data_IF_348093146854
#
_entry.id   IF_348093146854
#
_cell.length_a   1.000
_cell.length_b   1.000
_cell.length_c   1.000
_cell.angle_alpha   90.00
_cell.angle_beta   90.00
_cell.angle_gamma   90.00
#
_symmetry.space_group_name_H-M   'P 1'
#
loop_
_entity.id
_entity.type
_entity.pdbx_description
1 polymer ?
#
# COMPACT_ATOMS: atom_id res chain seq x y z
N UNK A 1 -10.60 26.34 -3.93
CA UNK A 1 -9.70 25.21 -2.40
C UNK A 1 -9.60 23.89 -3.87
N UNK A 2 -8.80 23.65 -4.18
CA UNK A 2 -8.50 22.42 -5.22
C UNK A 2 -9.30 21.42 -4.68
N UNK A 3 -10.18 20.72 -5.16
CA UNK A 3 -10.38 19.45 -5.14
C UNK A 3 -9.37 18.28 -4.86
N UNK A 4 -9.39 18.21 -3.78
CA UNK A 4 -7.54 16.99 -3.65
C UNK A 4 -8.17 15.82 -4.19
N UNK A 5 -7.13 15.55 -5.43
CA UNK A 5 -7.47 14.16 -5.71
C UNK A 5 -6.35 13.34 -4.96
N UNK A 6 -7.19 12.57 -4.39
CA UNK A 6 -6.17 11.28 -3.50
C UNK A 6 -5.68 10.26 -4.16
N UNK A 7 -4.59 10.42 -4.71
CA UNK A 7 -4.18 9.06 -5.67
C UNK A 7 -3.75 8.20 -4.51
N UNK A 8 -4.18 6.91 -4.74
CA UNK A 8 -4.15 5.50 -4.20
C UNK A 8 -2.94 4.66 -5.04
N UNK A 9 -3.18 3.30 -4.27
CA UNK A 9 -1.95 2.62 -4.86
C UNK A 9 -0.54 2.62 -4.99
N UNK A 10 -0.14 2.50 -5.92
CA UNK A 10 1.57 2.71 -6.00
C UNK A 10 1.92 3.76 -6.30
N UNK A 11 2.39 4.67 -5.83
CA UNK A 11 2.47 6.34 -6.12
C UNK A 11 3.84 6.62 -6.66
N UNK A 12 4.25 6.95 -7.97
CA UNK A 12 5.13 7.44 -7.98
C UNK A 12 6.04 8.70 -7.74
N UNK A 13 6.99 8.88 -6.68
CA UNK A 13 7.53 10.27 -5.63
C UNK A 13 8.02 10.96 -6.65
N UNK A 14 7.77 12.54 -6.58
CA UNK A 14 7.85 13.79 -7.56
C UNK A 14 6.90 13.58 -9.01
N UNK A 15 6.17 12.67 -9.10
CA UNK A 15 4.90 12.73 -10.07
C UNK A 15 3.76 12.91 -9.57
N UNK A 16 2.77 13.50 -9.81
CA UNK A 16 1.42 13.40 -10.26
C UNK A 16 0.59 11.83 -11.20
N UNK A 17 1.13 10.59 -10.66
CA UNK A 17 0.62 9.51 -11.81
C UNK A 17 0.79 8.12 -10.66
N UNK A 18 0.53 7.16 -11.14
CA UNK A 18 0.76 6.18 -10.29
C UNK A 18 1.57 4.61 -11.49
N UNK A 19 1.89 3.82 -10.73
CA UNK A 19 2.36 3.02 -11.63
C UNK A 19 0.78 1.96 -12.23
N UNK A 20 0.59 1.64 -13.38
CA UNK A 20 -0.89 1.10 -13.77
C UNK A 20 -0.92 -0.33 -12.82
N UNK A 21 -2.03 -0.63 -12.37
CA UNK A 21 -2.01 -1.89 -11.32
C UNK A 21 -2.67 -2.90 -12.34
N UNK A 22 -1.80 -4.02 -13.06
CA UNK A 22 -1.66 -4.90 -14.25
C UNK A 22 -2.51 -6.01 -13.71
N UNK A 23 -2.58 -6.52 -12.41
CA UNK A 23 -3.65 -7.41 -11.82
C UNK A 23 -4.51 -7.12 -10.14
N UNK A 24 -5.42 -7.72 -9.98
CA UNK A 24 -5.82 -7.50 -8.65
C UNK A 24 -6.83 -8.66 -8.54
N UNK A 25 -6.50 -9.34 -7.60
CA UNK A 25 -7.05 -10.46 -6.70
C UNK A 25 -7.69 -10.20 -5.40
N UNK A 26 -8.92 -9.97 -5.18
CA UNK A 26 -9.71 -9.68 -3.67
C UNK A 26 -10.49 -11.04 -2.94
N UNK A 27 -10.45 -11.44 -2.14
CA UNK A 27 -10.59 -12.44 -1.25
C UNK A 27 -11.18 -11.94 -0.42
N UNK A 28 -12.89 -12.21 0.40
CA UNK A 28 -13.31 -11.76 1.24
C UNK A 28 -14.32 -12.78 1.53
N UNK A 29 -13.83 -12.74 3.39
CA UNK A 29 -14.65 -13.99 4.29
C UNK A 29 -15.34 -13.14 4.98
N UNK A 30 -16.29 -13.57 5.13
CA UNK A 30 -17.53 -12.87 6.29
C UNK A 30 -17.92 -13.21 7.48
N UNK A 31 -17.68 -13.21 8.37
CA UNK A 31 -17.84 -14.28 9.76
C UNK A 31 -18.80 -13.61 10.70
N UNK A 32 -20.01 -13.42 11.27
CA UNK A 32 -20.91 -12.85 11.70
C UNK A 32 -20.87 -11.35 11.06
N UNK A 33 -20.67 -10.58 11.89
CA UNK A 33 -20.52 -8.73 11.49
C UNK A 33 -19.22 -8.55 11.10
N UNK A 34 -18.13 -9.29 11.37
CA UNK A 34 -16.58 -9.28 10.52
C UNK A 34 -16.46 -9.56 9.07
N UNK A 35 -15.98 -8.62 8.15
CA UNK A 35 -15.82 -8.47 6.56
C UNK A 35 -13.73 -8.56 6.84
N UNK A 36 -13.35 -9.91 6.90
CA UNK A 36 -12.00 -10.43 6.15
C UNK A 36 -12.05 -9.90 4.78
N UNK A 37 -10.47 -9.19 4.16
CA UNK A 37 -10.28 -8.37 2.84
C UNK A 37 -9.08 -9.00 2.64
N UNK A 38 -8.58 -9.39 1.98
CA UNK A 38 -7.23 -9.54 1.68
C UNK A 38 -6.95 -9.34 0.27
N UNK A 39 -6.37 -8.31 -0.44
CA UNK A 39 -6.14 -7.85 -1.44
C UNK A 39 -4.68 -8.45 -2.09
N UNK A 40 -4.66 -9.03 -3.22
CA UNK A 40 -3.01 -9.10 -4.15
C UNK A 40 -2.92 -7.81 -4.99
N UNK A 41 -2.25 -7.20 -5.35
CA UNK A 41 -2.17 -5.91 -6.34
C UNK A 41 -0.88 -6.63 -6.51
N UNK A 42 -0.75 -6.14 -7.97
CA UNK A 42 0.50 -6.76 -9.06
C UNK A 42 0.58 -5.26 -9.37
N UNK A 43 1.93 -5.03 -9.34
CA UNK A 43 2.67 -3.46 -10.37
C UNK A 43 3.51 -3.98 -11.20
N UNK A 44 3.93 -3.89 -12.34
CA UNK A 44 4.47 -3.62 -13.03
C UNK A 44 5.58 -2.39 -13.64
N UNK A 45 7.11 -2.35 -13.13
CA UNK A 45 7.30 -1.09 -13.67
C UNK A 45 7.91 -2.09 -15.36
N UNK A 46 7.38 -1.83 -16.60
CA UNK A 46 7.60 -1.57 -17.55
C UNK A 46 8.52 -0.82 -18.31
N UNK A 47 8.92 0.60 -17.64
CA UNK A 47 10.39 1.26 -17.85
C UNK A 47 11.57 0.96 -17.67
N UNK A 48 12.51 1.68 -18.24
CA UNK A 48 14.16 0.89 -18.21
C UNK A 48 14.92 1.93 -16.65
N UNK A 49 13.89 2.85 -16.79
CA UNK A 49 13.98 3.71 -15.09
C UNK A 49 13.96 2.92 -13.66
N UNK A 50 14.69 3.27 -12.79
CA UNK A 50 14.26 3.07 -11.93
C UNK A 50 13.12 4.02 -11.06
N UNK A 51 12.65 3.51 -10.62
CA UNK A 51 11.16 4.15 -9.85
C UNK A 51 11.20 4.10 -8.71
N UNK A 52 11.38 5.71 -7.52
CA UNK A 52 10.65 5.85 -6.50
C UNK A 52 9.16 5.74 -6.16
N UNK A 53 8.78 4.96 -5.39
CA UNK A 53 7.52 4.44 -5.13
C UNK A 53 7.06 4.27 -3.57
N UNK A 54 5.54 5.36 -3.17
CA UNK A 54 5.16 5.00 -2.26
C UNK A 54 3.83 4.15 -2.40
N UNK A 55 3.39 3.11 -1.62
CA UNK A 55 1.52 2.69 -1.34
C UNK A 55 1.15 3.34 -0.55
N UNK A 56 0.10 3.70 -1.16
CA UNK A 56 -1.07 4.49 -0.28
C UNK A 56 -2.28 3.58 -0.16
N UNK A 57 -2.48 3.17 0.66
CA UNK A 57 -3.91 2.39 1.27
C UNK A 57 -5.19 3.41 1.43
N UNK A 58 -6.54 3.27 0.83
CA UNK A 58 -7.01 4.09 1.59
C UNK A 58 -7.97 3.10 3.04
N UNK A 59 -7.94 3.96 3.72
CA UNK A 59 -8.43 3.15 5.02
C UNK A 59 -9.52 3.76 5.39
N UNK A 60 -10.63 3.22 5.73
CA UNK A 60 -12.03 3.81 6.44
C UNK A 60 -11.93 3.64 8.27
N UNK A 61 -12.56 4.58 8.43
CA UNK A 61 -12.56 5.02 9.98
C UNK A 61 -13.08 3.35 10.77
N UNK A 62 -13.52 2.85 9.98
CA UNK A 62 -14.04 1.20 10.37
C UNK A 62 -13.62 0.33 10.32
N UNK A 63 -12.03 0.24 9.39
CA UNK A 63 -11.31 -0.77 9.20
C UNK A 63 -10.02 -0.80 9.70
N UNK A 64 -9.38 -2.17 9.89
CA UNK A 64 -7.84 -1.62 10.49
C UNK A 64 -7.37 -2.69 9.52
N UNK A 65 -6.16 -2.24 8.95
CA UNK A 65 -5.04 -3.05 8.30
C UNK A 65 -4.08 -3.91 9.61
N UNK A 66 -4.27 -5.12 9.83
CA UNK A 66 -3.77 -6.10 10.24
C UNK A 66 -2.25 -6.35 9.92
N UNK A 67 -2.70 -7.12 8.32
CA UNK A 67 -1.23 -7.54 7.63
C UNK A 67 -0.90 -6.74 6.55
N UNK A 68 0.21 -6.24 6.27
CA UNK A 68 0.83 -5.93 4.89
C UNK A 68 1.71 -6.18 4.47
N UNK A 69 2.19 -7.00 3.43
CA UNK A 69 3.43 -7.76 2.87
C UNK A 69 3.55 -7.12 1.41
N UNK A 70 4.67 -7.17 1.19
CA UNK A 70 4.63 -7.01 -0.43
C UNK A 70 6.22 -7.77 -0.82
N UNK A 71 6.38 -8.49 -2.11
CA UNK A 71 7.06 -9.05 -3.11
C UNK A 71 7.55 -8.23 -3.75
N UNK A 72 9.12 -7.87 -3.84
CA UNK A 72 9.44 -6.86 -4.69
C UNK A 72 11.31 -7.91 -5.03
N UNK A 73 11.12 -7.63 -6.59
CA UNK A 73 12.54 -8.22 -6.71
C UNK A 73 13.15 -9.90 -5.54
N UNK A 74 12.37 -10.63 -5.77
CA UNK A 74 12.71 -11.64 -4.86
C UNK A 74 12.90 -11.52 -3.53
N UNK A 75 12.84 -9.80 -3.17
CA UNK A 75 12.61 -10.07 -1.56
C UNK A 75 11.39 -9.73 -1.05
N UNK A 76 11.08 -10.56 0.16
CA UNK A 76 9.67 -10.66 0.76
C UNK A 76 9.49 -9.24 1.85
N UNK A 77 8.88 -8.53 1.53
CA UNK A 77 8.73 -7.59 3.32
C UNK A 77 7.47 -7.38 3.48
N UNK A 78 7.60 -7.80 4.99
CA UNK A 78 6.40 -7.39 6.16
C UNK A 78 6.32 -6.32 6.83
N UNK A 79 5.39 -5.36 6.76
CA UNK A 79 5.86 -4.16 7.12
C UNK A 79 4.84 -4.76 8.97
N UNK A 80 5.54 -3.81 9.44
CA UNK A 80 5.13 -4.03 10.95
C UNK A 80 3.96 -2.99 10.74
N UNK A 81 2.62 -2.81 11.27
CA UNK A 81 1.69 -1.60 11.75
C UNK A 81 1.88 -1.13 13.15
N UNK A 82 2.24 -0.10 13.38
CA UNK A 82 2.58 0.94 14.24
C UNK A 82 1.25 1.48 14.52
N UNK A 83 0.76 1.94 15.99
CA UNK A 83 -0.27 2.85 16.09
C UNK A 83 0.47 3.79 15.68
N UNK A 84 -0.29 4.82 14.99
CA UNK A 84 -0.08 6.48 14.94
C UNK A 84 0.34 7.40 15.75
N UNK A 85 0.31 7.00 17.28
CA UNK A 85 0.52 8.02 18.68
C UNK A 85 2.18 7.67 17.94
N UNK A 86 2.92 6.44 18.01
CA UNK A 86 4.28 5.79 18.11
C UNK A 86 5.28 5.96 17.18
N UNK A 87 4.49 6.76 16.19
CA UNK A 87 5.65 7.17 14.93
C UNK A 87 6.17 8.55 15.52
N UNK A 88 7.18 8.80 16.05
CA UNK A 88 7.89 9.51 17.06
C UNK A 88 9.45 8.72 16.95
N UNK A 89 10.09 8.94 15.67
CA UNK A 89 11.45 8.98 15.70
C UNK A 89 12.01 7.10 16.07
N UNK A 90 12.12 6.50 14.80
CA UNK A 90 13.20 5.50 14.44
C UNK A 90 13.31 5.44 12.84
N UNK A 91 13.95 6.29 12.29
CA UNK A 91 14.86 6.25 11.06
C UNK A 91 16.34 5.71 11.73
N UNK A 92 16.43 4.60 11.43
CA UNK A 92 17.89 3.96 11.70
C UNK A 92 18.20 2.63 10.82
N UNK A 93 18.51 3.41 9.17
CA UNK A 93 19.55 2.27 8.91
C UNK A 93 20.94 2.45 9.31
N UNK A 94 21.52 1.02 9.40
CA UNK A 94 22.23 0.60 10.06
C UNK A 94 22.68 -0.47 8.92
#
# INVERSE_FOLDING_TARGET
MADGKFLYGLIIEGKDTTVPLKESKVHVTVQGFIANVESQLTYSNDTHEALQTSFIFPMDDMSAVYKFEADVNNKHIIAECQDKQKVTHSRKWG
#
